data_IF_085789908706
#
_entry.id   IF_085789908706
#
_cell.length_a   1.000
_cell.length_b   1.000
_cell.length_c   1.000
_cell.angle_alpha   90.00
_cell.angle_beta   90.00
_cell.angle_gamma   90.00
#
_symmetry.space_group_name_H-M   'P 1'
#
loop_
_entity.id
_entity.type
_entity.pdbx_description
1 polymer ?
#
# COMPACT_ATOMS: atom_id res chain seq x y z
N UNK A 1 -14.84 24.69 4.99
CA UNK A 1 -15.80 23.44 4.88
C UNK A 1 -15.60 22.41 5.41
N UNK A 2 -16.19 21.36 6.17
CA UNK A 2 -15.50 20.18 7.05
C UNK A 2 -14.89 19.40 6.06
N UNK A 3 -14.36 19.69 4.80
CA UNK A 3 -13.21 18.49 4.26
C UNK A 3 -12.40 18.96 4.08
N UNK A 4 -12.09 20.06 4.27
CA UNK A 4 -10.79 20.94 4.10
C UNK A 4 -9.89 20.55 5.45
N UNK A 5 -11.00 20.90 6.98
CA UNK A 5 -10.70 20.89 8.16
C UNK A 5 -10.09 19.52 8.44
N UNK A 6 -11.00 18.48 8.29
CA UNK A 6 -10.44 17.30 8.34
C UNK A 6 -9.09 16.73 7.62
N UNK A 7 -9.16 17.12 6.52
CA UNK A 7 -7.67 17.12 5.91
C UNK A 7 -6.54 17.69 6.21
N UNK A 8 -6.73 18.94 6.64
CA UNK A 8 -5.58 19.44 7.16
C UNK A 8 -5.06 19.61 8.60
N UNK A 9 -6.01 18.67 8.98
CA UNK A 9 -5.82 18.35 11.17
C UNK A 9 -4.45 17.30 11.08
N UNK A 10 -3.87 17.26 11.60
CA UNK A 10 -2.74 16.60 12.23
C UNK A 10 -3.16 14.95 12.08
N UNK A 11 -3.93 14.64 12.61
CA UNK A 11 -3.96 13.31 12.33
C UNK A 11 -4.50 12.74 10.99
N UNK A 12 -5.50 14.02 10.18
CA UNK A 12 -5.56 14.08 8.43
C UNK A 12 -4.18 13.95 7.55
N UNK A 13 -3.32 14.78 7.95
CA UNK A 13 -1.90 14.83 7.58
C UNK A 13 -1.52 13.53 7.55
N UNK A 14 -1.31 12.58 9.13
CA UNK A 14 -0.43 11.39 9.22
C UNK A 14 -1.40 10.37 8.20
N UNK A 15 -2.78 10.36 8.04
CA UNK A 15 -3.24 9.56 7.51
C UNK A 15 -2.94 9.62 5.62
N UNK A 16 -2.78 11.01 5.31
CA UNK A 16 -2.14 11.59 3.78
C UNK A 16 -0.83 10.88 3.54
N UNK A 17 0.03 11.16 4.20
CA UNK A 17 1.19 10.40 4.45
C UNK A 17 1.15 8.80 4.32
N UNK A 18 0.82 8.60 4.93
CA UNK A 18 0.63 6.90 5.39
C UNK A 18 0.15 6.25 4.15
N UNK A 19 -0.99 6.66 3.73
CA UNK A 19 -1.62 6.73 2.49
C UNK A 19 -0.54 6.81 1.16
N UNK A 20 -0.06 7.78 1.10
CA UNK A 20 1.38 7.81 0.06
C UNK A 20 2.14 6.57 0.14
N UNK A 21 3.01 6.47 1.12
CA UNK A 21 3.98 5.29 1.55
C UNK A 21 3.22 3.86 1.13
N UNK A 22 2.09 3.95 1.71
CA UNK A 22 1.60 2.82 1.33
C UNK A 22 1.43 2.30 -0.66
N UNK A 23 0.87 3.54 -1.06
CA UNK A 23 0.33 3.36 -2.18
C UNK A 23 2.47 2.96 -2.89
N UNK A 24 2.47 3.88 -2.55
CA UNK A 24 4.33 3.75 -3.84
C UNK A 24 4.98 2.61 -2.90
N UNK A 25 4.62 2.33 -1.74
CA UNK A 25 5.85 1.17 -1.53
C UNK A 25 5.06 -0.13 -2.13
N UNK A 26 3.69 -0.18 -1.94
CA UNK A 26 3.04 -1.30 -3.09
C UNK A 26 3.48 -1.94 -4.17
N UNK A 27 3.17 -0.22 -4.78
CA UNK A 27 4.01 -0.32 -6.39
C UNK A 27 5.30 -0.99 -6.61
N UNK A 28 6.39 -0.19 -5.71
CA UNK A 28 7.83 -0.62 -5.80
C UNK A 28 7.96 -2.01 -5.27
N UNK A 29 7.36 -2.91 -4.44
CA UNK A 29 7.01 -4.45 -4.52
C UNK A 29 6.86 -5.15 -5.69
N UNK A 30 5.30 -4.78 -6.19
CA UNK A 30 4.55 -5.27 -6.82
C UNK A 30 5.72 -5.51 -8.68
N UNK A 31 6.60 -4.73 -8.94
CA UNK A 31 6.92 -4.17 -9.86
C UNK A 31 8.95 -4.81 -9.97
N UNK A 32 9.41 -4.86 -8.81
CA UNK A 32 10.61 -4.83 -8.76
C UNK A 32 10.82 -6.35 -7.67
N UNK A 33 10.41 -6.16 -6.58
CA UNK A 33 10.43 -7.62 -5.53
C UNK A 33 9.72 -8.95 -6.22
N UNK A 34 8.27 -8.44 -6.97
CA UNK A 34 7.42 -9.45 -7.47
C UNK A 34 7.83 -9.58 -9.16
N UNK A 35 9.00 -8.89 -9.84
CA UNK A 35 9.33 -8.99 -10.69
C UNK A 35 8.07 -8.63 -12.10
N UNK A 36 7.14 -8.07 -11.69
CA UNK A 36 5.83 -7.61 -12.45
C UNK A 36 5.48 -6.60 -13.05
N UNK A 37 6.33 -6.73 -14.50
CA UNK A 37 6.27 -5.87 -15.72
C UNK A 37 5.68 -5.73 -16.63
N UNK A 38 4.29 -6.38 -16.61
CA UNK A 38 3.24 -6.40 -17.61
C UNK A 38 2.26 -7.72 -17.69
N UNK A 39 1.03 -7.17 -17.56
CA UNK A 39 0.23 -8.32 -17.69
C UNK A 39 0.28 -9.38 -18.73
N UNK A 40 0.26 -10.40 -19.15
CA UNK A 40 0.44 -11.92 -19.12
C UNK A 40 -0.83 -12.50 -20.25
N UNK A 41 -2.14 -12.09 -19.68
CA UNK A 41 -3.88 -11.97 -19.86
C UNK A 41 -3.65 -11.07 -20.39
N UNK A 42 -4.86 -11.70 -21.50
CA UNK A 42 -5.61 -10.17 -22.80
C UNK A 42 -6.95 -10.52 -22.36
N UNK A 43 -7.50 -9.28 -22.13
CA UNK A 43 -8.85 -8.53 -22.87
C UNK A 43 -9.33 -8.33 -21.43
N UNK A 44 -10.34 -7.47 -20.81
CA UNK A 44 -10.36 -6.43 -19.66
C UNK A 44 -10.86 -7.58 -18.19
N UNK A 45 -11.74 -8.71 -18.28
CA UNK A 45 -11.70 -9.93 -17.60
C UNK A 45 -10.87 -10.83 -16.88
N UNK A 46 -9.42 -11.22 -18.16
CA UNK A 46 -8.84 -12.12 -17.63
C UNK A 46 -7.43 -10.61 -17.12
N UNK A 47 -7.34 -9.81 -17.42
CA UNK A 47 -6.35 -8.46 -16.66
C UNK A 47 -6.85 -8.35 -15.28
N UNK A 48 -8.34 -8.14 -15.09
CA UNK A 48 -8.60 -8.37 -13.50
C UNK A 48 -8.38 -9.46 -12.77
N UNK A 49 -8.82 -10.65 -13.14
CA UNK A 49 -8.11 -11.77 -12.51
C UNK A 49 -6.75 -11.87 -11.98
N UNK A 50 -6.07 -11.35 -13.26
CA UNK A 50 -4.30 -11.35 -12.93
C UNK A 50 -4.32 -10.63 -12.06
N UNK A 51 -4.59 -9.47 -11.74
CA UNK A 51 -4.80 -7.92 -10.89
C UNK A 51 -4.94 -8.61 -9.64
N UNK A 52 -6.55 -9.09 -9.60
CA UNK A 52 -7.08 -9.30 -8.02
C UNK A 52 -6.07 -10.67 -7.89
N UNK A 53 -5.12 -11.67 -8.42
CA UNK A 53 -4.30 -12.67 -7.73
C UNK A 53 -2.85 -12.14 -7.41
N UNK A 54 -2.39 -10.77 -8.49
CA UNK A 54 -1.06 -10.46 -8.02
C UNK A 54 -1.67 -9.87 -6.42
N UNK A 55 -2.75 -8.98 -6.43
CA UNK A 55 -2.77 -8.25 -5.07
C UNK A 55 -3.06 -9.28 -4.06
N UNK A 56 -3.28 -10.11 -4.52
CA UNK A 56 -3.47 -11.41 -3.40
C UNK A 56 -2.41 -11.89 -2.64
N UNK A 57 -1.27 -12.47 -3.52
CA UNK A 57 0.19 -12.79 -3.65
C UNK A 57 0.46 -11.62 -2.49
N UNK A 58 0.55 -10.41 -3.37
CA UNK A 58 0.90 -9.32 -2.62
C UNK A 58 0.77 -9.20 -0.75
N UNK A 59 -0.42 -9.29 -0.72
CA UNK A 59 -0.79 -9.06 0.79
C UNK A 59 -0.43 -10.56 1.16
N UNK A 60 -0.43 -11.45 1.13
CA UNK A 60 0.34 -12.65 2.06
C UNK A 60 1.70 -12.30 2.20
N UNK A 61 2.18 -12.25 1.00
CA UNK A 61 3.41 -12.20 1.40
C UNK A 61 4.12 -10.63 2.25
N UNK A 62 3.16 -9.75 2.71
CA UNK A 62 3.60 -8.38 3.10
C UNK A 62 3.04 -9.28 4.59
N UNK A 63 1.42 -9.52 4.76
CA UNK A 63 1.43 -10.35 6.20
C UNK A 63 2.33 -11.35 6.65
N UNK A 64 2.80 -11.79 6.10
CA UNK A 64 3.86 -13.10 6.30
C UNK A 64 5.44 -12.47 6.83
N UNK A 65 6.24 -11.24 6.12
CA UNK A 65 7.01 -10.33 6.89
C UNK A 65 6.18 -10.39 8.13
N UNK A 66 5.03 -9.32 7.82
CA UNK A 66 4.74 -8.46 9.12
C UNK A 66 5.03 -9.53 10.37
N UNK A 67 4.31 -10.43 10.24
CA UNK A 67 4.07 -11.59 11.52
C UNK A 67 5.80 -11.98 11.64
N UNK A 68 6.84 -12.03 10.70
CA UNK A 68 7.99 -12.82 11.20
C UNK A 68 8.91 -11.50 11.50
N UNK A 69 8.00 -10.62 11.52
CA UNK A 69 9.56 -9.29 12.15
C UNK A 69 7.99 -8.91 13.60
N UNK A 70 6.91 -9.29 14.00
CA UNK A 70 6.44 -8.77 15.03
C UNK A 70 6.00 -7.43 14.61
N UNK A 71 5.01 -7.22 13.90
CA UNK A 71 4.80 -5.76 13.11
C UNK A 71 3.38 -6.01 12.79
N UNK A 72 2.55 -6.81 13.04
CA UNK A 72 1.04 -7.16 12.61
C UNK A 72 -0.14 -5.86 13.33
N UNK A 73 0.49 -5.44 14.95
CA UNK A 73 -0.11 -4.16 15.13
C UNK A 73 0.17 -2.71 14.75
N UNK A 74 0.87 -2.61 13.41
CA UNK A 74 1.89 -1.48 13.28
C UNK A 74 1.02 -1.00 11.92
N UNK A 75 -0.03 -0.07 11.90
CA UNK A 75 -0.55 0.32 10.90
C UNK A 75 -0.32 1.78 10.13
N UNK A 76 0.17 2.92 10.88
CA UNK A 76 0.26 4.03 11.02
C UNK A 76 1.82 4.49 11.06
N UNK A 77 2.37 4.78 10.32
CA UNK A 77 3.78 5.47 10.14
C UNK A 77 3.44 7.29 11.06
N UNK A 78 4.52 7.96 12.08
CA UNK A 78 4.04 8.61 12.88
C UNK A 78 4.88 10.00 11.98
N UNK A 79 3.87 10.80 12.15
CA UNK A 79 4.34 12.26 11.59
C UNK A 79 6.00 12.50 12.37
N UNK A 80 6.90 13.08 10.98
CA UNK A 80 8.28 13.42 11.43
C UNK A 80 7.84 14.72 11.92
N UNK A 81 8.37 15.11 13.22
CA UNK A 81 8.48 16.48 13.87
C UNK A 81 9.63 17.19 13.21
N UNK A 82 9.17 17.88 13.07
CA UNK A 82 10.06 19.05 12.54
C UNK A 82 10.81 19.44 13.89
N UNK A 83 12.33 19.61 14.02
CA UNK A 83 13.36 20.09 15.19
C UNK A 83 12.64 21.58 14.98
#
# INVERSE_FOLDING_TARGET
SECLERITSEFGTQLRMNRSIQAEGSFANVKEDMNFRRYLYRGTKNVLAQSVMLAIGFDINKLHHKIMSGRTGTHLFELKKTA
#
